data_IF_413353156545
#
_entry.id   IF_413353156545
#
_cell.length_a   1.000
_cell.length_b   1.000
_cell.length_c   1.000
_cell.angle_alpha   90.00
_cell.angle_beta   90.00
_cell.angle_gamma   90.00
#
_symmetry.space_group_name_H-M   'P 1'
#
loop_
_entity.id
_entity.type
_entity.pdbx_description
1 polymer ?
#
# COMPACT_ATOMS: atom_id res chain seq x y z
N UNK A 1 -3.96 25.45 -22.10
CA UNK A 1 -3.85 25.44 -21.89
C UNK A 1 -3.99 24.93 -22.98
N UNK A 2 -4.25 24.52 -23.67
CA UNK A 2 -4.20 24.23 -23.93
C UNK A 2 -4.39 23.48 -24.23
N UNK A 3 -4.21 23.04 -24.69
CA UNK A 3 -4.80 21.83 -24.74
C UNK A 3 -4.85 21.18 -25.37
N UNK A 4 -4.96 21.01 -25.59
CA UNK A 4 -5.32 20.64 -25.95
C UNK A 4 -6.22 19.67 -25.81
N UNK A 5 -7.02 19.56 -26.51
CA UNK A 5 -7.59 18.54 -26.44
C UNK A 5 -7.81 17.18 -26.31
N UNK A 6 -6.71 17.03 -27.12
CA UNK A 6 -6.57 16.52 -27.15
C UNK A 6 -6.20 15.36 -26.48
N UNK A 7 -5.47 15.99 -26.44
CA UNK A 7 -4.87 14.93 -26.04
C UNK A 7 -5.88 14.64 -24.95
N UNK A 8 -6.10 14.74 -25.02
CA UNK A 8 -6.69 14.41 -24.94
C UNK A 8 -6.57 13.28 -24.10
N UNK A 9 -6.69 12.96 -25.34
CA UNK A 9 -6.98 12.39 -25.25
C UNK A 9 -6.70 11.95 -24.54
N UNK A 10 -6.91 11.76 -24.62
CA UNK A 10 -6.46 10.92 -24.33
C UNK A 10 -6.57 10.27 -23.98
N UNK A 11 -7.16 9.49 -24.21
CA UNK A 11 -7.34 9.13 -23.30
C UNK A 11 -7.20 8.19 -22.30
N UNK A 12 -6.90 8.77 -22.44
CA UNK A 12 -6.45 8.34 -21.49
C UNK A 12 -7.32 7.83 -20.02
N UNK A 13 -7.70 8.85 -20.22
CA UNK A 13 -8.72 9.00 -19.27
C UNK A 13 -9.83 8.07 -19.08
N UNK A 14 -9.99 7.65 -20.02
CA UNK A 14 -11.37 6.52 -19.48
C UNK A 14 -10.21 5.15 -18.68
N UNK A 15 -9.20 5.28 -18.62
CA UNK A 15 -8.86 4.80 -17.33
C UNK A 15 -9.18 5.19 -16.09
N UNK A 16 -9.70 4.34 -15.84
CA UNK A 16 -10.08 4.51 -14.43
C UNK A 16 -8.92 4.97 -13.23
N UNK A 17 -8.77 6.14 -12.80
CA UNK A 17 -8.09 6.12 -11.74
C UNK A 17 -7.26 5.61 -10.63
N UNK A 18 -6.12 4.99 -10.76
CA UNK A 18 -6.06 3.92 -9.42
C UNK A 18 -5.89 4.58 -7.98
N UNK A 19 -6.37 3.95 -7.09
CA UNK A 19 -6.20 4.54 -6.01
C UNK A 19 -5.20 4.17 -4.89
N UNK A 20 -5.09 4.46 -3.25
CA UNK A 20 -4.15 4.45 -2.73
C UNK A 20 -4.42 3.86 -1.45
N UNK A 21 -4.07 2.89 -1.24
CA UNK A 21 -4.07 2.42 0.04
C UNK A 21 -3.16 2.36 0.94
N UNK A 22 -3.54 3.02 2.34
CA UNK A 22 -2.32 3.54 3.38
C UNK A 22 -2.49 2.63 4.39
N UNK A 23 -1.71 2.07 4.77
CA UNK A 23 -1.88 0.98 6.42
C UNK A 23 -0.89 1.85 7.20
N UNK A 24 -0.95 2.11 8.81
CA UNK A 24 -0.84 2.55 9.64
C UNK A 24 -0.41 1.31 10.35
N UNK A 25 0.78 1.23 10.68
CA UNK A 25 1.30 -0.35 11.66
C UNK A 25 1.95 0.85 12.91
N UNK A 26 1.81 0.05 14.27
CA UNK A 26 2.27 0.36 15.43
C UNK A 26 3.22 -0.91 15.95
N UNK A 27 4.60 -1.24 15.89
CA UNK A 27 5.52 -2.06 16.64
C UNK A 27 5.89 -2.34 18.00
N UNK A 28 5.99 -2.88 18.75
CA UNK A 28 6.58 -2.97 19.79
C UNK A 28 7.57 -3.19 19.31
N UNK A 29 8.96 -2.21 20.51
CA UNK A 29 9.93 -1.86 20.08
C UNK A 29 10.82 -3.22 19.48
N UNK A 30 10.66 -4.22 20.52
CA UNK A 30 11.92 -6.04 20.26
C UNK A 30 11.33 -6.11 19.02
N UNK A 31 10.33 -6.04 18.67
CA UNK A 31 9.74 -6.78 16.73
C UNK A 31 9.64 -5.88 16.02
N UNK A 32 10.12 -4.46 15.78
CA UNK A 32 10.55 -4.50 15.07
C UNK A 32 11.56 -4.46 13.56
N UNK A 33 12.69 -4.90 14.16
CA UNK A 33 13.08 -5.81 13.11
C UNK A 33 12.56 -7.08 12.50
N UNK A 34 11.90 -7.72 13.35
CA UNK A 34 11.22 -9.12 13.18
C UNK A 34 9.95 -8.89 11.68
N UNK A 35 9.51 -7.31 11.92
CA UNK A 35 8.47 -7.14 10.59
C UNK A 35 9.15 -6.83 9.85
N UNK A 36 10.63 -5.92 9.78
CA UNK A 36 11.32 -5.52 8.56
C UNK A 36 11.84 -6.93 8.19
N UNK A 37 12.46 -7.43 8.78
CA UNK A 37 12.71 -9.13 8.23
C UNK A 37 11.96 -9.46 7.31
N UNK A 38 10.62 -9.85 7.60
CA UNK A 38 9.44 -10.49 7.42
C UNK A 38 9.25 -9.86 6.20
N UNK A 39 8.71 -8.39 6.10
CA UNK A 39 8.28 -7.37 5.10
C UNK A 39 9.23 -8.10 3.65
N UNK A 40 10.92 -7.49 4.06
CA UNK A 40 12.19 -7.98 2.93
C UNK A 40 11.44 -9.31 2.55
N UNK A 41 11.51 -10.06 3.21
CA UNK A 41 10.95 -11.32 2.53
C UNK A 41 9.80 -11.74 1.36
N UNK A 42 9.03 -10.41 1.68
CA UNK A 42 7.47 -10.81 1.59
C UNK A 42 7.06 -9.48 0.01
N UNK A 43 8.04 -8.92 0.42
CA UNK A 43 7.36 -7.46 -0.19
C UNK A 43 7.24 -7.64 -2.07
N UNK A 44 8.27 -8.35 -2.58
CA UNK A 44 8.26 -8.60 -4.08
C UNK A 44 6.91 -9.66 -4.29
N UNK A 45 6.53 -10.43 -3.56
CA UNK A 45 5.26 -10.85 -3.71
C UNK A 45 4.10 -10.10 -3.89
N UNK A 46 4.16 -9.06 -2.84
CA UNK A 46 2.65 -8.15 -2.34
C UNK A 46 3.28 -7.42 -3.52
N UNK A 47 4.41 -7.11 -4.49
CA UNK A 47 3.94 -5.68 -5.08
C UNK A 47 3.55 -6.30 -6.57
N UNK A 48 3.67 -7.58 -6.74
CA UNK A 48 3.57 -8.44 -8.02
C UNK A 48 1.70 -9.30 -7.95
N UNK A 49 1.07 -8.52 -6.86
CA UNK A 49 0.03 -8.94 -6.83
C UNK A 49 -0.77 -8.55 -7.89
N UNK A 50 -2.01 -9.17 -8.75
CA UNK A 50 -2.60 -8.41 -9.66
C UNK A 50 -3.56 -7.08 -9.34
N UNK A 51 -3.29 -6.37 -10.09
CA UNK A 51 -3.48 -4.88 -9.99
C UNK A 51 -2.59 -3.90 -9.23
N UNK A 52 -1.81 -4.26 -8.44
CA UNK A 52 -0.81 -3.50 -7.50
C UNK A 52 0.43 -2.84 -8.27
N UNK A 53 0.67 -1.69 -8.32
CA UNK A 53 1.00 -0.75 -9.25
C UNK A 53 2.38 -0.28 -8.34
N UNK A 54 2.46 -0.12 -6.90
CA UNK A 54 3.23 0.61 -6.11
C UNK A 54 3.33 -0.05 -4.65
N UNK A 55 4.64 -0.27 -4.50
CA UNK A 55 4.54 -0.76 -2.89
C UNK A 55 5.91 0.09 -1.85
N UNK A 56 4.60 1.10 -1.07
CA UNK A 56 6.24 1.74 -0.66
C UNK A 56 5.88 1.37 1.25
N UNK A 57 6.97 1.58 1.86
CA UNK A 57 6.91 1.45 3.47
C UNK A 57 7.78 2.29 4.20
N UNK A 58 7.07 3.05 4.97
CA UNK A 58 7.26 4.26 5.26
C UNK A 58 8.05 3.96 6.84
N UNK A 59 8.73 4.74 7.35
CA UNK A 59 8.86 4.64 8.86
C UNK A 59 8.70 5.98 9.76
N UNK A 60 8.55 6.19 10.63
CA UNK A 60 8.30 7.63 11.26
C UNK A 60 9.30 8.01 11.60
N UNK A 61 9.38 9.24 11.52
CA UNK A 61 11.13 10.00 11.44
C UNK A 61 11.14 9.88 13.14
N UNK A 62 9.95 10.31 13.61
CA UNK A 62 10.24 10.85 15.21
C UNK A 62 10.00 9.81 16.52
N UNK A 63 8.99 8.65 15.81
CA UNK A 63 8.97 7.59 16.65
C UNK A 63 9.20 6.25 15.89
N UNK A 64 9.59 5.64 16.06
CA UNK A 64 10.18 4.37 16.15
C UNK A 64 9.31 3.34 15.14
N UNK A 65 8.70 2.89 16.01
CA UNK A 65 7.61 1.97 16.54
C UNK A 65 6.33 2.46 15.04
N UNK A 66 5.96 3.67 14.86
CA UNK A 66 5.38 3.76 14.23
C UNK A 66 5.89 3.65 11.93
N UNK A 67 5.05 2.71 11.39
CA UNK A 67 5.23 2.53 10.21
C UNK A 67 3.86 2.86 9.40
N UNK A 68 4.06 2.96 7.83
CA UNK A 68 2.95 3.16 7.04
C UNK A 68 3.11 2.45 5.42
N UNK A 69 2.76 1.44 5.23
CA UNK A 69 2.81 1.26 3.73
C UNK A 69 1.74 1.98 3.12
N UNK A 70 2.35 2.50 1.66
CA UNK A 70 1.47 2.78 0.40
C UNK A 70 1.67 1.96 -0.52
N UNK A 71 0.27 1.52 -0.88
CA UNK A 71 0.43 0.97 -2.39
C UNK A 71 -0.82 1.53 -3.23
N UNK A 72 -0.56 1.23 -4.54
CA UNK A 72 -1.43 1.41 -5.22
C UNK A 72 -2.01 0.24 -5.98
N UNK A 73 -3.73 0.90 -6.50
CA UNK A 73 -4.23 -0.57 -6.73
C UNK A 73 -5.04 -0.14 -7.97
N UNK A 74 -5.09 -1.08 -9.46
CA UNK A 74 -5.86 -0.28 -10.24
C UNK A 74 -7.59 -0.29 -10.07
N UNK A 75 -7.62 -1.68 -9.19
CA UNK A 75 -9.52 -1.37 -8.92
C UNK A 75 -9.54 -2.26 -7.84
N UNK A 76 -10.81 -1.34 -6.86
CA UNK A 76 -11.12 -2.49 -5.16
C UNK A 76 -10.95 -3.87 -5.27
N UNK A 77 -11.67 -4.14 -6.66
CA UNK A 77 -11.72 -5.87 -6.78
C UNK A 77 -10.26 -6.16 -6.80
N UNK A 78 -8.91 -5.55 -7.01
CA UNK A 78 -8.02 -6.38 -7.18
C UNK A 78 -7.67 -6.24 -5.14
N UNK A 79 -7.32 -5.12 -5.02
CA UNK A 79 -7.12 -5.27 -3.62
C UNK A 79 -8.04 -5.89 -2.55
N UNK A 80 -9.03 -6.40 -3.13
CA UNK A 80 -10.08 -7.06 -2.28
C UNK A 80 -9.61 -8.66 -2.83
N UNK A 81 -9.37 -9.17 -3.54
CA UNK A 81 -9.05 -10.15 -3.96
C UNK A 81 -7.36 -10.30 -2.73
N UNK A 82 -6.82 -9.65 -3.08
CA UNK A 82 -5.41 -9.92 -2.79
C UNK A 82 -5.35 -9.64 -0.88
N UNK A 83 -6.15 -9.15 0.00
CA UNK A 83 -6.83 -9.21 1.27
C UNK A 83 -7.29 -10.41 1.11
N UNK A 84 -7.88 -11.43 0.40
CA UNK A 84 -8.46 -12.64 0.60
C UNK A 84 -7.38 -14.05 0.39
N UNK A 85 -6.28 -13.30 -0.48
CA UNK A 85 -5.03 -14.43 -0.51
C UNK A 85 -4.45 -15.07 0.78
N UNK A 86 -3.95 -16.12 0.17
CA UNK A 86 -3.00 -16.39 1.34
C UNK A 86 -2.26 -15.90 1.63
N UNK A 87 -1.37 -15.40 0.60
CA UNK A 87 -0.12 -14.25 0.86
C UNK A 87 -0.55 -13.39 1.84
N UNK A 88 -1.36 -12.83 1.73
CA UNK A 88 -1.85 -11.96 2.38
C UNK A 88 -2.52 -12.44 4.05
N UNK A 89 -2.97 -13.51 4.36
CA UNK A 89 -3.54 -13.97 5.28
C UNK A 89 -2.58 -14.45 6.10
N UNK A 90 -1.21 -14.98 5.27
CA UNK A 90 0.01 -15.54 5.97
C UNK A 90 0.28 -14.94 6.52
N UNK A 91 0.73 -13.35 5.70
CA UNK A 91 1.57 -12.42 5.89
C UNK A 91 1.37 -11.56 7.49
N UNK A 92 -0.35 -11.14 7.12
CA UNK A 92 -0.77 -10.81 8.25
C UNK A 92 -0.87 -11.53 9.73
N UNK A 93 -1.54 -12.27 9.28
CA UNK A 93 -1.50 -13.49 10.80
C UNK A 93 0.17 -13.14 11.40
N UNK A 94 1.06 -12.90 11.12
CA UNK A 94 2.20 -12.62 11.66
C UNK A 94 2.73 -11.49 11.85
N UNK A 95 2.04 -10.83 10.92
CA UNK A 95 2.62 -9.01 11.25
C UNK A 95 2.12 -8.81 12.44
N UNK A 96 0.20 -9.10 12.69
CA UNK A 96 -0.34 -8.72 14.19
C UNK A 96 0.10 -9.27 15.47
N UNK A 97 1.09 -10.19 15.33
CA UNK A 97 1.72 -10.74 16.78
C UNK A 97 2.84 -9.88 17.07
N UNK A 98 2.83 -8.37 16.22
CA UNK A 98 4.29 -7.74 16.79
C UNK A 98 3.74 -6.20 17.21
N UNK A 99 2.08 -6.15 16.92
CA UNK A 99 1.50 -4.73 17.04
C UNK A 99 1.58 -4.54 18.50
N UNK A 100 1.86 -3.31 18.77
CA UNK A 100 1.86 -3.12 19.99
C UNK A 100 0.50 -1.89 20.36
N UNK A 101 -0.34 -1.64 19.16
CA UNK A 101 -1.36 -0.80 18.90
C UNK A 101 -2.36 -1.75 17.70
N UNK A 102 -3.47 -0.68 17.96
CA UNK A 102 -4.23 -1.18 16.46
C UNK A 102 -4.33 -0.66 15.49
N UNK A 103 -3.83 -1.50 14.48
CA UNK A 103 -3.55 -0.56 13.18
C UNK A 103 -4.79 -0.35 11.87
N UNK A 104 -4.75 1.38 11.17
CA UNK A 104 -5.53 1.58 10.74
C UNK A 104 -5.09 1.26 9.10
N UNK A 105 -6.44 1.59 8.77
CA UNK A 105 -6.14 1.53 7.04
C UNK A 105 -7.04 2.34 6.21
N UNK A 106 -6.60 2.70 4.93
CA UNK A 106 -7.29 4.02 4.50
C UNK A 106 -7.34 3.71 2.94
N UNK A 107 -8.31 3.69 2.45
CA UNK A 107 -8.81 3.50 0.41
C UNK A 107 -8.57 5.14 0.50
N UNK A 108 -7.69 5.90 -0.31
CA UNK A 108 -7.98 7.02 -0.53
C UNK A 108 -7.87 7.23 -2.39
N UNK A 109 -8.36 8.26 -2.79
CA UNK A 109 -8.27 8.47 -4.33
C UNK A 109 -7.12 9.77 -4.07
N UNK A 110 -5.88 9.90 -5.42
CA UNK A 110 -5.02 11.06 -5.57
C UNK A 110 -6.11 11.99 -5.91
N UNK A 111 -5.91 13.10 -5.87
CA UNK A 111 -6.72 14.09 -6.20
C UNK A 111 -5.89 15.22 -6.80
N UNK A 112 -4.31 14.98 -6.62
CA UNK A 112 -3.66 16.01 -7.08
C UNK A 112 -2.50 15.13 -6.89
N UNK A 113 -1.00 15.54 -7.72
CA UNK A 113 0.40 14.97 -7.59
C UNK A 113 0.51 16.15 -8.69
N UNK A 114 1.74 17.03 -7.98
CA UNK A 114 2.52 17.87 -8.54
C UNK A 114 3.88 17.70 -8.42
N UNK A 115 4.89 17.25 -9.51
CA UNK A 115 6.19 16.87 -9.03
C UNK A 115 6.92 17.87 -10.12
#
# INVERSE_FOLDING_TARGET
LSFSPNLRQNTRFYLKPMFVRIVKMSFHLKHINDFLILFEEKKEFIRNSVGCKLLELYQDKTNSEIFFTYSYWENESDLENYRNSNLFTTVWAQTKTFFNDKPEAWSVDKKVSLQ
#
